data_IF_664651791730
#
_entry.id   IF_664651791730
#
_cell.length_a   1.000
_cell.length_b   1.000
_cell.length_c   1.000
_cell.angle_alpha   90.00
_cell.angle_beta   90.00
_cell.angle_gamma   90.00
#
_symmetry.space_group_name_H-M   'P 1'
#
loop_
_entity.id
_entity.type
_entity.pdbx_description
1 polymer ?
#
# COMPACT_ATOMS: atom_id res chain seq x y z
N UNK A 1 26.18 -3.63 -10.14
CA UNK A 1 24.68 -3.56 -10.35
C UNK A 1 23.77 -3.12 -9.23
N UNK A 2 22.87 -2.74 -10.01
CA UNK A 2 22.14 -1.68 -9.41
C UNK A 2 20.54 -1.63 -9.77
N UNK A 3 20.44 -3.10 -10.03
CA UNK A 3 18.86 -4.17 -10.70
C UNK A 3 17.79 -4.11 -9.29
N UNK A 4 18.53 -4.22 -8.23
CA UNK A 4 17.60 -5.21 -6.84
C UNK A 4 16.73 -4.00 -6.20
N UNK A 5 17.05 -2.70 -5.79
CA UNK A 5 16.32 -1.93 -5.10
C UNK A 5 15.22 -1.41 -5.77
N UNK A 6 14.77 -1.01 -6.92
CA UNK A 6 13.68 -0.41 -7.42
C UNK A 6 12.83 -1.53 -7.84
N UNK A 7 13.20 -2.83 -8.64
CA UNK A 7 12.34 -4.14 -8.26
C UNK A 7 11.93 -4.33 -7.25
N UNK A 8 12.18 -4.29 -6.13
CA UNK A 8 12.15 -4.98 -4.86
C UNK A 8 11.02 -4.19 -4.57
N UNK A 9 11.00 -2.95 -4.66
CA UNK A 9 10.32 -1.77 -4.31
C UNK A 9 9.16 -1.61 -4.76
N UNK A 10 9.24 -1.59 -5.88
CA UNK A 10 7.68 -1.93 -6.60
C UNK A 10 6.76 -3.31 -6.38
N UNK A 11 7.77 -4.30 -6.64
CA UNK A 11 7.05 -5.84 -5.82
C UNK A 11 5.94 -5.52 -4.67
N UNK A 12 6.52 -4.92 -3.88
CA UNK A 12 6.26 -4.54 -2.41
C UNK A 12 4.91 -3.39 -2.22
N UNK A 13 4.99 -2.65 -3.20
CA UNK A 13 3.97 -1.51 -3.36
C UNK A 13 2.82 -2.38 -3.90
N UNK A 14 3.06 -3.00 -5.25
CA UNK A 14 2.21 -3.94 -5.64
C UNK A 14 1.32 -4.97 -4.90
N UNK A 15 1.88 -5.59 -3.93
CA UNK A 15 1.64 -6.40 -3.04
C UNK A 15 0.53 -5.83 -1.94
N UNK A 16 0.75 -4.87 -1.06
CA UNK A 16 0.50 -3.86 -0.44
C UNK A 16 -0.89 -3.00 -1.03
N UNK A 17 -0.84 -2.88 -2.46
CA UNK A 17 -2.19 -2.60 -2.50
C UNK A 17 -3.16 -3.06 -3.25
N UNK A 18 -2.79 -4.89 -3.37
CA UNK A 18 -3.51 -5.98 -3.36
C UNK A 18 -4.41 -6.43 -2.40
N UNK A 19 -3.51 -6.81 -1.26
CA UNK A 19 -3.99 -6.41 0.11
C UNK A 19 -5.14 -5.56 0.27
N UNK A 20 -4.75 -3.82 0.02
CA UNK A 20 -6.11 -2.92 0.35
C UNK A 20 -7.38 -3.05 -0.47
N UNK A 21 -6.92 -3.69 -2.09
CA UNK A 21 -7.98 -4.07 -2.92
C UNK A 21 -8.95 -4.84 -1.97
N UNK A 22 -8.22 -6.37 -1.83
CA UNK A 22 -9.11 -7.13 -1.14
C UNK A 22 -9.64 -7.06 0.75
N UNK A 23 -9.01 -5.64 1.47
CA UNK A 23 -9.66 -5.59 2.57
C UNK A 23 -10.70 -4.28 2.58
N UNK A 24 -10.24 -3.42 1.08
CA UNK A 24 -11.46 -2.35 0.69
C UNK A 24 -12.61 -3.00 0.15
N UNK A 25 -12.73 -3.87 -0.25
CA UNK A 25 -13.64 -4.52 -1.55
C UNK A 25 -13.52 -3.82 -3.08
N UNK A 26 -12.35 -3.15 -2.99
CA UNK A 26 -11.90 -2.09 -4.37
C UNK A 26 -11.23 -3.00 -5.38
N UNK A 27 -11.94 -2.45 -6.85
CA UNK A 27 -11.08 -2.84 -7.89
C UNK A 27 -9.28 -1.89 -8.21
N UNK A 28 -10.07 -1.12 -7.82
CA UNK A 28 -8.78 0.08 -7.95
C UNK A 28 -8.41 1.16 -7.36
N UNK A 29 -7.37 1.28 -7.16
CA UNK A 29 -6.49 1.83 -5.66
C UNK A 29 -6.13 3.23 -6.01
N UNK A 30 -7.24 4.78 -5.70
CA UNK A 30 -6.51 5.96 -6.37
C UNK A 30 -5.45 6.51 -6.33
N UNK A 31 -4.88 6.99 -7.44
CA UNK A 31 -3.11 7.18 -7.51
C UNK A 31 -3.04 8.13 -6.45
N UNK A 32 -3.49 8.54 -6.07
CA UNK A 32 -2.82 9.55 -4.59
C UNK A 32 -2.27 8.50 -3.74
N UNK A 33 -3.46 7.42 -3.16
CA UNK A 33 -3.18 6.57 -2.24
C UNK A 33 -1.62 5.53 -3.06
N UNK A 34 -1.69 5.37 -4.38
CA UNK A 34 -0.28 4.78 -5.18
C UNK A 34 1.01 5.50 -4.51
N UNK A 35 0.98 6.64 -4.87
CA UNK A 35 2.16 7.97 -4.55
C UNK A 35 2.20 7.87 -3.13
N UNK A 36 1.35 7.77 -2.09
CA UNK A 36 1.57 7.47 -1.08
C UNK A 36 2.59 6.09 -0.26
N UNK A 37 1.79 5.31 -0.37
CA UNK A 37 2.54 4.02 -0.73
C UNK A 37 4.28 4.05 -1.48
N UNK A 38 4.54 4.74 -2.73
CA UNK A 38 5.50 4.31 -3.26
C UNK A 38 6.72 5.29 -2.41
N UNK A 39 5.72 6.36 -1.60
CA UNK A 39 6.72 6.93 -0.56
C UNK A 39 7.30 6.76 0.45
N UNK A 40 6.45 5.60 0.64
CA UNK A 40 6.65 4.76 2.00
C UNK A 40 7.78 3.29 2.41
N UNK A 41 8.29 3.65 3.38
CA UNK A 41 9.28 2.38 3.43
C UNK A 41 8.54 1.21 3.69
N UNK A 42 9.62 0.42 4.07
CA UNK A 42 9.06 -0.97 4.28
C UNK A 42 8.14 -1.03 5.66
N UNK A 43 8.70 -0.57 6.71
CA UNK A 43 8.17 -0.61 8.18
C UNK A 43 6.53 0.15 8.44
N UNK A 44 6.97 1.72 7.77
CA UNK A 44 5.75 2.28 7.15
C UNK A 44 4.44 1.55 6.58
N UNK A 45 4.93 0.71 5.22
CA UNK A 45 4.16 0.24 4.47
C UNK A 45 3.41 -0.96 5.75
N UNK A 46 3.69 -1.67 6.28
CA UNK A 46 3.36 -2.58 7.45
C UNK A 46 2.70 -2.09 8.57
N UNK A 47 2.87 -0.75 8.68
CA UNK A 47 1.93 0.28 9.72
C UNK A 47 0.60 0.67 9.03
N UNK A 48 1.15 0.86 7.97
CA UNK A 48 -0.28 1.38 7.31
C UNK A 48 -1.26 0.42 6.59
N UNK A 49 -0.81 -0.83 6.49
CA UNK A 49 -2.00 -2.00 6.20
C UNK A 49 -2.02 -2.34 7.66
N UNK A 50 -1.74 -2.34 8.61
CA UNK A 50 -1.97 -2.75 10.24
C UNK A 50 -3.19 -2.10 10.25
N UNK A 51 -3.29 -0.27 10.04
CA UNK A 51 -3.68 0.58 10.75
C UNK A 51 -5.51 0.40 9.61
N UNK A 52 -5.34 0.05 8.17
CA UNK A 52 -6.21 -0.54 7.37
C UNK A 52 -6.83 -1.04 8.05
N UNK A 53 -6.45 -2.29 8.29
CA UNK A 53 -7.06 -3.60 8.78
C UNK A 53 -7.87 -3.26 10.08
N UNK A 54 -6.98 -2.80 11.34
CA UNK A 54 -7.78 -2.28 12.37
C UNK A 54 -8.73 -1.05 11.97
N UNK A 55 -8.87 -0.53 11.33
CA UNK A 55 -10.18 0.59 11.25
C UNK A 55 -11.18 -0.38 10.04
N UNK A 56 -11.04 -1.02 9.27
CA UNK A 56 -12.15 -1.81 7.92
C UNK A 56 -12.81 -1.03 7.48
N UNK A 57 -12.26 0.50 7.53
CA UNK A 57 -12.96 1.52 6.54
C UNK A 57 -12.05 2.29 5.69
N UNK A 58 -11.74 2.50 4.52
CA UNK A 58 -11.41 3.61 4.21
C UNK A 58 -12.33 5.34 4.39
N UNK A 59 -13.05 4.93 5.07
CA UNK A 59 -14.01 5.87 5.42
C UNK A 59 -13.20 7.09 6.29
N UNK A 60 -12.84 6.22 6.83
CA UNK A 60 -11.92 7.77 8.11
C UNK A 60 -10.37 8.44 7.60
N UNK A 61 -10.15 8.06 6.33
CA UNK A 61 -9.20 8.95 5.69
C UNK A 61 -9.55 10.11 5.20
N UNK A 62 -10.23 11.27 5.93
CA UNK A 62 -10.49 12.84 5.82
C UNK A 62 -8.82 13.57 6.56
#
# INVERSE_FOLDING_TARGET
MSMDTKDRNQNRVELVMDIIKGICEIETIPEAVKAKLDAMSYDDLGVFLMDIVKKRSIDEIH
#
